data_IF_057226630810
#
_entry.id   IF_057226630810
#
_cell.length_a   1.000
_cell.length_b   1.000
_cell.length_c   1.000
_cell.angle_alpha   90.00
_cell.angle_beta   90.00
_cell.angle_gamma   90.00
#
_symmetry.space_group_name_H-M   'P 1'
#
loop_
_entity.id
_entity.type
_entity.pdbx_description
1 polymer ?
#
# COMPACT_ATOMS: atom_id res chain seq x y z
N UNK A 1 12.20 -32.06 -18.44
CA UNK A 1 11.67 -31.36 -18.64
C UNK A 1 10.94 -30.37 -17.90
N UNK A 2 11.36 -29.58 -17.59
CA UNK A 2 11.99 -28.47 -17.58
C UNK A 2 11.49 -27.08 -17.25
N UNK A 3 11.23 -26.20 -16.23
CA UNK A 3 11.63 -24.89 -15.64
C UNK A 3 10.88 -24.00 -16.63
N UNK A 4 10.38 -24.22 -17.89
CA UNK A 4 9.97 -23.36 -18.69
C UNK A 4 8.27 -22.68 -18.20
N UNK A 5 8.04 -22.63 -16.93
CA UNK A 5 6.95 -22.14 -16.58
C UNK A 5 6.82 -22.71 -14.77
N UNK A 6 7.66 -21.61 -14.09
CA UNK A 6 7.56 -21.37 -12.76
C UNK A 6 7.33 -19.41 -12.77
N UNK A 7 6.80 -19.78 -11.61
CA UNK A 7 6.64 -18.01 -11.46
C UNK A 7 7.63 -17.21 -11.26
N UNK A 8 9.19 -17.70 -11.44
CA UNK A 8 10.03 -17.17 -11.48
C UNK A 8 10.31 -16.89 -13.19
N UNK A 9 10.28 -17.70 -14.39
CA UNK A 9 10.29 -17.38 -14.98
C UNK A 9 9.22 -16.54 -15.73
N UNK A 10 7.77 -16.56 -15.28
CA UNK A 10 7.00 -15.69 -15.52
C UNK A 10 7.32 -14.13 -15.63
N UNK A 11 8.31 -13.75 -13.87
CA UNK A 11 8.21 -13.08 -13.38
C UNK A 11 9.22 -12.22 -14.11
N UNK A 12 10.54 -13.21 -14.75
CA UNK A 12 11.30 -12.57 -15.46
C UNK A 12 11.61 -12.17 -16.82
N UNK A 13 9.91 -12.70 -17.16
CA UNK A 13 9.86 -12.74 -18.53
C UNK A 13 8.79 -10.65 -18.38
N UNK A 14 8.17 -10.95 -17.58
CA UNK A 14 7.49 -9.28 -17.07
C UNK A 14 8.74 -8.32 -16.67
N UNK A 15 9.90 -8.76 -15.75
CA UNK A 15 10.87 -7.78 -15.94
C UNK A 15 11.51 -7.12 -16.76
N UNK A 16 11.45 -8.02 -18.07
CA UNK A 16 11.93 -7.86 -19.41
C UNK A 16 11.12 -6.51 -20.36
N UNK A 17 10.02 -6.05 -19.88
CA UNK A 17 9.11 -4.69 -20.06
C UNK A 17 9.45 -3.41 -19.37
N UNK A 18 9.09 -2.98 -19.76
CA UNK A 18 9.15 -1.47 -18.66
C UNK A 18 8.91 -1.14 -17.35
N UNK A 19 10.20 -0.87 -16.87
CA UNK A 19 9.68 -0.95 -15.81
C UNK A 19 8.74 0.00 -15.14
N UNK A 20 8.38 -0.71 -13.70
CA UNK A 20 7.10 0.23 -13.25
C UNK A 20 7.22 1.59 -12.64
N UNK A 21 8.61 2.16 -12.66
CA UNK A 21 8.40 3.55 -12.50
C UNK A 21 8.82 4.35 -14.02
N UNK A 22 8.77 3.74 -14.94
CA UNK A 22 8.64 4.31 -16.65
C UNK A 22 7.17 4.10 -16.99
N UNK A 23 6.53 5.11 -16.17
CA UNK A 23 4.94 4.88 -16.40
C UNK A 23 4.73 5.38 -17.98
N UNK A 24 3.70 5.23 -18.67
CA UNK A 24 2.60 5.56 -19.90
C UNK A 24 1.49 5.88 -19.43
N UNK A 25 1.32 7.41 -19.47
CA UNK A 25 -0.39 7.64 -18.73
C UNK A 25 -0.87 7.46 -20.25
N UNK A 26 -1.71 6.18 -20.16
CA UNK A 26 -2.39 5.87 -21.23
C UNK A 26 -3.63 4.64 -20.43
N UNK A 27 -4.18 4.59 -21.32
CA UNK A 27 -5.34 3.04 -20.85
C UNK A 27 -6.12 2.50 -22.43
N UNK A 28 -5.77 3.39 -23.59
CA UNK A 28 -5.90 2.58 -24.76
C UNK A 28 -5.91 1.27 -25.10
N UNK A 29 -4.29 0.72 -24.53
CA UNK A 29 -3.86 -1.12 -24.86
C UNK A 29 -4.39 -1.09 -23.97
N UNK A 30 -4.69 -0.95 -22.28
CA UNK A 30 -5.54 -1.63 -21.24
C UNK A 30 -6.70 -2.29 -21.87
N UNK A 31 -7.63 -1.15 -22.69
CA UNK A 31 -9.15 -1.13 -22.99
C UNK A 31 -9.03 -2.40 -24.00
N UNK A 32 -8.24 -1.91 -25.14
CA UNK A 32 -7.64 -3.39 -26.20
C UNK A 32 -7.68 -4.49 -25.60
N UNK A 33 -6.68 -4.71 -24.77
CA UNK A 33 -6.34 -5.40 -24.08
C UNK A 33 -7.51 -7.01 -23.23
N UNK A 34 -8.08 -5.71 -22.52
CA UNK A 34 -9.74 -6.18 -21.68
C UNK A 34 -10.43 -6.92 -23.18
N UNK A 35 -10.45 -6.35 -24.23
CA UNK A 35 -11.62 -6.67 -25.38
C UNK A 35 -11.03 -8.18 -26.19
N UNK A 36 -9.68 -8.13 -26.55
CA UNK A 36 -9.17 -9.27 -26.69
C UNK A 36 -9.54 -10.51 -25.83
N UNK A 37 -9.58 -10.47 -24.62
CA UNK A 37 -9.30 -11.48 -23.47
C UNK A 37 -11.21 -11.46 -22.98
N UNK A 38 -11.76 -10.73 -23.69
CA UNK A 38 -13.62 -10.82 -23.35
C UNK A 38 -14.12 -10.27 -22.27
N UNK A 39 -13.65 -9.24 -22.04
CA UNK A 39 -13.76 -8.16 -20.85
C UNK A 39 -13.67 -8.62 -19.32
N UNK A 40 -12.86 -9.28 -19.16
CA UNK A 40 -12.69 -9.96 -17.37
C UNK A 40 -12.60 -9.02 -16.70
N UNK A 41 -12.52 -7.35 -16.77
CA UNK A 41 -12.89 -6.65 -16.33
C UNK A 41 -14.18 -6.10 -15.76
N UNK A 42 -14.83 -6.91 -16.64
CA UNK A 42 -16.65 -6.59 -16.33
C UNK A 42 -17.45 -7.86 -15.54
N UNK A 43 -16.52 -8.88 -15.83
CA UNK A 43 -17.30 -9.91 -15.00
C UNK A 43 -17.29 -10.22 -13.75
N UNK A 44 -17.48 -9.17 -12.29
CA UNK A 44 -17.33 -8.93 -11.15
C UNK A 44 -17.20 -7.36 -10.72
N UNK A 45 -18.54 -7.14 -9.42
CA UNK A 45 -18.51 -5.56 -9.17
C UNK A 45 -16.78 -5.34 -8.40
N UNK A 46 -16.04 -4.34 -8.23
CA UNK A 46 -15.17 -3.36 -8.06
C UNK A 46 -15.03 -2.21 -7.03
N UNK A 47 -14.71 -2.68 -5.44
CA UNK A 47 -14.13 -1.40 -4.92
C UNK A 47 -13.00 -0.87 -5.25
N UNK A 48 -12.86 0.29 -5.72
CA UNK A 48 -11.45 0.61 -6.40
C UNK A 48 -10.38 1.52 -5.68
N UNK A 49 -9.50 1.87 -4.88
CA UNK A 49 -9.27 2.32 -3.87
C UNK A 49 -7.59 3.18 -4.68
N UNK A 50 -7.51 4.69 -4.34
CA UNK A 50 -6.40 5.56 -4.51
C UNK A 50 -6.21 6.11 -3.18
N UNK A 51 -5.33 7.02 -3.15
CA UNK A 51 -5.10 7.81 -2.25
C UNK A 51 -3.33 7.66 -2.12
N UNK A 52 -2.83 8.80 -1.20
CA UNK A 52 -1.34 9.05 -1.40
C UNK A 52 -0.86 7.42 -0.15
N UNK A 53 -1.41 7.68 0.85
CA UNK A 53 -0.80 6.52 2.00
C UNK A 53 -2.10 5.74 2.44
N UNK A 54 -1.96 4.88 2.89
CA UNK A 54 -3.37 3.51 3.77
C UNK A 54 -4.02 2.98 2.43
N UNK A 55 -3.39 2.70 1.35
CA UNK A 55 -4.10 1.79 0.32
C UNK A 55 -4.32 0.93 0.62
N UNK A 56 -3.27 0.10 0.80
CA UNK A 56 -3.45 -1.58 1.63
C UNK A 56 -3.67 -1.93 2.31
N UNK A 57 -3.50 -1.16 3.49
CA UNK A 57 -4.03 -1.36 4.68
C UNK A 57 -5.81 -1.70 4.57
N UNK A 58 -6.50 -0.56 4.16
CA UNK A 58 -7.65 -0.37 3.43
C UNK A 58 -8.10 -1.49 3.11
N UNK A 59 -7.49 -1.37 1.99
CA UNK A 59 -7.80 -2.54 0.94
C UNK A 59 -7.71 -3.99 1.71
N UNK A 60 -6.91 -4.07 2.42
CA UNK A 60 -7.06 -5.66 3.55
C UNK A 60 -7.68 -5.20 4.28
N UNK A 61 -8.34 -4.35 5.04
CA UNK A 61 -9.63 -4.15 5.80
C UNK A 61 -10.92 -4.71 4.89
N UNK A 62 -10.92 -3.73 4.21
CA UNK A 62 -11.90 -4.47 3.09
C UNK A 62 -12.57 -5.46 2.79
N UNK A 63 -11.49 -6.30 2.26
CA UNK A 63 -11.39 -7.61 2.18
C UNK A 63 -11.69 -8.82 3.63
N UNK A 64 -11.10 -8.35 4.71
CA UNK A 64 -11.33 -9.38 5.57
C UNK A 64 -12.83 -8.89 6.16
N UNK A 65 -13.59 -7.76 5.83
CA UNK A 65 -14.67 -7.63 6.16
C UNK A 65 -15.67 -8.25 5.09
N UNK A 66 -15.27 -8.07 3.75
CA UNK A 66 -16.01 -8.73 2.46
C UNK A 66 -16.15 -9.95 3.40
N UNK A 67 -14.84 -11.39 3.39
CA UNK A 67 -14.82 -12.50 3.67
C UNK A 67 -16.05 -12.87 4.87
N UNK A 68 -15.59 -11.94 5.73
CA UNK A 68 -16.65 -12.74 7.00
C UNK A 68 -17.86 -12.38 7.02
N UNK A 69 -18.38 -11.49 5.90
CA UNK A 69 -19.86 -11.41 5.24
C UNK A 69 -20.23 -12.46 4.30
N UNK A 70 -19.19 -13.89 3.93
CA UNK A 70 -19.29 -14.38 3.11
C UNK A 70 -19.21 -14.31 1.76
N UNK A 71 -18.49 -13.71 0.73
CA UNK A 71 -18.38 -13.09 -0.09
C UNK A 71 -16.74 -13.66 -0.38
N UNK A 72 -16.43 -14.08 -1.76
CA UNK A 72 -15.72 -14.48 -2.05
C UNK A 72 -14.62 -13.68 -2.63
N UNK A 73 -13.28 -13.31 -2.34
CA UNK A 73 -12.64 -11.84 -2.54
C UNK A 73 -11.57 -12.06 -3.77
N UNK A 74 -11.36 -11.41 -4.60
CA UNK A 74 -10.10 -10.94 -5.38
C UNK A 74 -9.21 -9.40 -4.71
N UNK A 75 -8.63 -9.31 -4.75
CA UNK A 75 -7.67 -8.16 -3.89
C UNK A 75 -6.00 -8.30 -5.20
N UNK A 76 -5.95 -6.75 -5.42
CA UNK A 76 -4.77 -6.28 -6.46
C UNK A 76 -4.61 -5.49 -5.82
N UNK A 77 -3.15 -5.28 -5.40
CA UNK A 77 -1.93 -4.44 -4.79
C UNK A 77 -0.75 -4.17 -4.76
N UNK A 78 -0.07 -3.23 -4.35
CA UNK A 78 1.85 -2.87 -5.40
C UNK A 78 2.23 -2.00 -4.15
N UNK A 79 3.35 -1.97 -4.62
CA UNK A 79 4.29 -3.13 -4.94
C UNK A 79 3.80 -4.37 -3.73
N UNK A 80 4.51 -5.47 -4.38
CA UNK A 80 5.01 -6.74 -3.44
C UNK A 80 6.01 -6.34 -2.35
N UNK A 81 6.20 -7.13 -1.07
CA UNK A 81 7.20 -7.38 -0.60
C UNK A 81 8.38 -8.63 -0.87
N UNK A 82 7.79 -9.84 -0.84
CA UNK A 82 9.11 -10.78 -1.22
C UNK A 82 8.66 -11.38 -2.43
N UNK A 83 7.72 -11.85 -2.72
CA UNK A 83 7.12 -12.63 -4.74
C UNK A 83 5.71 -11.72 -5.40
N UNK A 84 6.21 -11.74 -6.34
CA UNK A 84 5.09 -10.89 -7.28
C UNK A 84 3.75 -12.03 -6.92
N UNK A 85 3.64 -13.20 -6.38
CA UNK A 85 2.05 -13.62 -6.78
C UNK A 85 1.43 -13.01 -5.44
N UNK A 86 2.19 -12.14 -4.33
CA UNK A 86 1.25 -11.59 -3.37
C UNK A 86 0.35 -9.78 -3.64
N UNK A 87 1.25 -9.65 -5.01
CA UNK A 87 0.10 -8.51 -6.02
C UNK A 87 -1.53 -9.51 -6.05
N UNK A 88 -1.66 -10.41 -6.28
CA UNK A 88 -2.77 -10.84 -7.10
C UNK A 88 -3.45 -11.96 -5.50
N UNK A 89 -4.55 -11.61 -4.41
CA UNK A 89 -4.81 -12.08 -3.62
C UNK A 89 -6.29 -13.23 -4.07
N UNK A 90 -6.32 -14.00 -3.49
CA UNK A 90 -7.63 -14.62 -3.38
C UNK A 90 -7.86 -15.00 -2.56
N UNK A 91 -9.56 -14.68 -1.88
CA UNK A 91 -9.52 -14.88 -0.43
C UNK A 91 -8.55 -14.66 1.06
N UNK A 92 -7.92 -13.74 0.46
CA UNK A 92 -7.33 -13.05 1.48
C UNK A 92 -5.75 -13.93 1.88
N UNK A 93 -5.38 -14.52 0.70
CA UNK A 93 -4.19 -15.23 0.39
C UNK A 93 -3.70 -15.02 -0.80
N UNK A 94 -2.50 -14.68 -1.58
CA UNK A 94 -1.58 -14.71 -2.33
C UNK A 94 -2.23 -16.34 -3.38
N UNK A 95 -2.48 -15.28 -4.70
CA UNK A 95 -2.48 -16.68 -5.99
C UNK A 95 -1.75 -17.72 -5.48
N UNK A 96 -2.05 -18.42 -6.11
CA UNK A 96 -1.10 -20.14 -6.03
C UNK A 96 -0.38 -20.32 -7.26
N UNK A 97 0.79 -20.26 -7.07
CA UNK A 97 2.05 -20.61 -8.37
C UNK A 97 1.78 -20.84 -9.68
N UNK A 98 0.40 -22.18 -9.39
CA UNK A 98 0.09 -22.33 -10.65
C UNK A 98 -1.16 -22.20 -11.38
N UNK A 99 -1.84 -21.22 -10.44
CA UNK A 99 -3.07 -20.58 -11.05
C UNK A 99 -2.17 -19.24 -11.49
N UNK A 100 -0.77 -18.73 -11.15
CA UNK A 100 -0.42 -17.31 -11.75
C UNK A 100 0.28 -17.56 -12.95
N UNK A 101 0.63 -18.87 -13.09
CA UNK A 101 1.61 -19.43 -14.54
C UNK A 101 0.82 -19.78 -15.40
N UNK A 102 -0.21 -20.67 -14.74
CA UNK A 102 -1.22 -21.17 -16.16
C UNK A 102 -2.30 -19.93 -16.52
N UNK A 103 -2.57 -18.92 -15.51
CA UNK A 103 -3.54 -18.04 -16.58
C UNK A 103 -2.32 -17.15 -17.09
N UNK A 104 -1.19 -16.80 -16.71
CA UNK A 104 -0.38 -15.58 -17.72
C UNK A 104 -0.12 -16.44 -18.87
N UNK A 105 -0.11 -17.64 -19.02
CA UNK A 105 0.53 -18.67 -20.68
C UNK A 105 -1.19 -18.64 -21.37
N UNK A 106 -1.88 -18.71 -20.33
CA UNK A 106 -3.74 -18.55 -21.67
C UNK A 106 -3.90 -16.88 -21.79
N UNK A 107 -2.71 -15.87 -21.23
CA UNK A 107 -3.27 -14.30 -21.95
C UNK A 107 -2.23 -14.09 -22.67
N UNK A 108 -0.98 -14.51 -21.96
CA UNK A 108 0.27 -14.37 -23.19
C UNK A 108 0.26 -14.18 -24.63
N UNK A 109 -0.52 -15.02 -25.13
CA UNK A 109 -1.05 -14.53 -27.06
C UNK A 109 -1.76 -13.80 -26.97
N UNK A 110 -2.66 -13.32 -26.47
CA UNK A 110 -3.55 -12.29 -26.74
C UNK A 110 -2.75 -10.96 -26.11
N UNK A 111 -1.99 -10.86 -25.24
CA UNK A 111 -1.24 -9.86 -25.08
C UNK A 111 -0.17 -9.61 -26.19
N UNK A 112 0.34 -10.35 -26.83
CA UNK A 112 1.33 -10.52 -28.10
C UNK A 112 0.45 -9.65 -29.39
N UNK A 113 -0.54 -10.19 -29.50
CA UNK A 113 -1.26 -9.61 -30.59
C UNK A 113 -1.63 -7.87 -30.32
N UNK A 114 -1.62 -7.08 -28.68
CA UNK A 114 -1.98 -6.21 -28.41
C UNK A 114 -0.18 -5.71 -28.74
N UNK A 115 0.43 -6.33 -28.18
CA UNK A 115 2.36 -5.61 -28.35
C UNK A 115 2.15 -5.54 -29.75
N UNK A 116 1.95 -6.24 -30.60
CA UNK A 116 2.10 -5.97 -32.04
C UNK A 116 1.60 -5.02 -32.67
N UNK A 117 0.36 -4.69 -32.41
CA UNK A 117 -0.34 -3.88 -32.89
C UNK A 117 0.36 -2.11 -32.25
N UNK A 118 0.47 -2.15 -30.98
CA UNK A 118 0.73 -1.11 -30.53
C UNK A 118 2.58 -0.74 -31.54
N UNK A 119 3.08 -1.75 -31.52
CA UNK A 119 4.07 -1.56 -32.41
C UNK A 119 4.37 -1.27 -33.95
N UNK A 120 3.18 -1.54 -34.24
CA UNK A 120 2.75 -1.62 -35.88
C UNK A 120 2.44 0.26 -35.66
N UNK A 121 1.82 0.86 -34.90
CA UNK A 121 1.58 2.16 -34.50
C UNK A 121 2.74 3.05 -33.95
N UNK A 122 3.53 2.67 -33.47
CA UNK A 122 4.98 2.76 -33.19
C UNK A 122 4.76 3.32 -31.93
N UNK A 123 4.10 2.84 -30.81
CA UNK A 123 3.47 2.89 -29.55
C UNK A 123 4.59 1.61 -28.55
N UNK A 124 4.56 1.92 -27.60
CA UNK A 124 5.51 0.96 -26.41
C UNK A 124 4.80 0.09 -26.22
N UNK A 125 5.19 -0.90 -26.24
CA UNK A 125 4.38 -2.13 -25.90
C UNK A 125 3.96 -2.09 -24.28
N UNK A 126 3.26 -3.05 -23.89
CA UNK A 126 2.45 -3.20 -22.53
C UNK A 126 3.45 -3.15 -21.48
N UNK A 127 3.88 -2.09 -20.80
CA UNK A 127 4.38 -2.49 -19.44
C UNK A 127 4.56 -3.14 -18.66
N UNK A 128 5.27 -3.46 -17.68
CA UNK A 128 5.29 -4.26 -16.60
C UNK A 128 3.65 -4.30 -15.79
N UNK A 129 3.44 -2.98 -15.69
CA UNK A 129 2.52 -3.12 -14.37
C UNK A 129 1.22 -3.21 -15.05
N UNK A 130 1.41 -2.66 -16.42
CA UNK A 130 -0.02 -3.27 -17.31
C UNK A 130 -0.20 -4.63 -17.77
N UNK A 131 1.05 -5.20 -17.96
CA UNK A 131 0.49 -7.04 -17.51
C UNK A 131 0.51 -7.37 -16.65
N UNK A 132 0.29 -6.58 -15.20
CA UNK A 132 0.23 -7.61 -13.90
C UNK A 132 -1.07 -7.11 -13.26
N UNK A 133 -1.72 -5.76 -14.19
CA UNK A 133 -2.99 -5.49 -13.80
C UNK A 133 -3.95 -6.46 -14.73
N UNK A 134 -3.46 -6.40 -15.95
CA UNK A 134 -4.33 -7.68 -16.66
C UNK A 134 -4.36 -8.85 -16.18
N UNK A 135 -3.42 -9.33 -15.72
CA UNK A 135 -3.18 -10.61 -14.88
C UNK A 135 -4.40 -10.97 -13.94
N UNK A 136 -4.42 -9.90 -12.99
CA UNK A 136 -5.19 -9.47 -12.18
C UNK A 136 -6.65 -9.58 -12.10
N UNK A 137 -6.74 -9.41 -13.39
CA UNK A 137 -8.50 -9.23 -13.96
C UNK A 137 -8.73 -10.16 -14.22
N UNK A 138 -7.96 -11.25 -15.26
CA UNK A 138 -8.00 -12.57 -15.94
C UNK A 138 -7.71 -13.67 -14.46
N UNK A 139 -7.38 -13.45 -13.29
CA UNK A 139 -7.15 -14.54 -12.56
C UNK A 139 -8.64 -13.97 -11.55
N UNK A 140 -9.04 -13.16 -11.47
CA UNK A 140 -10.60 -13.05 -10.56
C UNK A 140 -11.88 -13.01 -11.46
N UNK A 141 -11.38 -13.68 -13.00
CA UNK A 141 -13.03 -13.60 -13.87
C UNK A 141 -12.45 -15.37 -14.17
N UNK A 142 -11.64 -15.96 -14.03
CA UNK A 142 -10.70 -17.74 -14.03
C UNK A 142 -11.77 -18.23 -12.68
N UNK A 143 -10.99 -17.44 -11.44
CA UNK A 143 -11.52 -18.10 -10.16
C UNK A 143 -12.74 -17.05 -9.54
N UNK A 144 -13.61 -17.27 -9.81
CA UNK A 144 -15.09 -16.54 -9.97
C UNK A 144 -15.09 -15.64 -8.68
N UNK A 145 -14.29 -14.20 -8.35
CA UNK A 145 -15.01 -13.82 -7.42
C UNK A 145 -16.29 -13.22 -7.05
N UNK A 146 -16.71 -12.74 -5.82
CA UNK A 146 -18.16 -11.75 -6.05
C UNK A 146 -17.78 -10.67 -5.82
N UNK A 147 -16.17 -10.04 -5.34
CA UNK A 147 -15.91 -8.94 -5.98
C UNK A 147 -14.15 -8.82 -5.54
N UNK A 148 -14.19 -8.05 -6.65
CA UNK A 148 -12.60 -7.79 -6.54
C UNK A 148 -12.26 -6.14 -6.03
N UNK A 149 -11.20 -6.19 -4.94
CA UNK A 149 -10.47 -4.52 -4.65
C UNK A 149 -9.40 -4.47 -5.15
N UNK A 150 -9.46 -3.31 -5.98
CA UNK A 150 -8.35 -2.90 -7.16
C UNK A 150 -7.99 -2.18 -6.13
N UNK A 151 -6.53 -1.64 -5.93
CA UNK A 151 -5.74 -0.65 -5.23
C UNK A 151 -4.96 -0.02 -6.76
N UNK A 152 -5.12 0.96 -6.68
CA UNK A 152 -4.37 2.20 -7.83
C UNK A 152 -2.81 1.91 -7.77
N UNK A 153 -1.99 2.00 -8.65
CA UNK A 153 -0.48 1.97 -8.53
C UNK A 153 -0.10 2.86 -8.52
N UNK A 154 -0.46 3.76 -9.35
CA UNK A 154 -0.24 5.27 -9.15
C UNK A 154 -1.29 6.15 -9.91
N UNK A 155 -1.63 7.60 -9.14
CA UNK A 155 -3.08 8.95 -9.89
C UNK A 155 -4.33 8.36 -9.55
N UNK A 156 -4.42 7.80 -10.68
CA UNK A 156 -5.97 7.37 -11.24
C UNK A 156 -6.56 7.56 -12.35
N UNK A 157 -6.79 8.55 -12.96
CA UNK A 157 -6.87 8.80 -14.36
C UNK A 157 -6.40 7.97 -15.39
N UNK A 158 -5.38 7.62 -15.41
CA UNK A 158 -4.41 7.06 -16.55
C UNK A 158 -3.92 5.54 -15.79
N UNK A 159 -4.34 4.95 -14.49
CA UNK A 159 -3.43 3.80 -13.96
C UNK A 159 -4.04 2.66 -15.15
N UNK A 160 -3.49 1.75 -15.22
CA UNK A 160 -4.20 0.74 -15.39
C UNK A 160 -5.17 -0.32 -14.77
N UNK A 161 -5.27 0.07 -13.64
CA UNK A 161 -6.45 -0.15 -12.78
C UNK A 161 -8.13 0.31 -13.47
N UNK A 162 -7.85 1.71 -13.98
CA UNK A 162 -8.98 2.57 -13.71
C UNK A 162 -9.42 1.65 -15.49
N UNK A 163 -9.43 0.65 -15.94
CA UNK A 163 -10.11 0.07 -16.58
C UNK A 163 -11.32 -0.60 -16.09
N UNK A 164 -11.30 -0.61 -14.98
CA UNK A 164 -12.39 -1.42 -14.26
C UNK A 164 -13.26 -0.15 -13.64
N UNK A 165 -14.72 -0.59 -13.58
CA UNK A 165 -15.76 0.47 -13.09
C UNK A 165 -15.81 0.23 -11.52
N UNK A 166 -15.75 0.87 -10.56
CA UNK A 166 -15.79 0.65 -9.24
C UNK A 166 -17.15 0.97 -8.99
N UNK A 167 -17.77 0.09 -8.49
CA UNK A 167 -19.05 0.32 -7.53
C UNK A 167 -19.03 1.38 -6.13
N UNK A 168 -17.93 1.15 -5.74
CA UNK A 168 -17.83 1.89 -4.35
C UNK A 168 -15.83 2.41 -4.98
N UNK A 169 -15.75 3.66 -4.78
CA UNK A 169 -14.49 4.18 -5.21
C UNK A 169 -13.83 5.05 -3.68
N UNK A 170 -12.84 4.69 -3.40
CA UNK A 170 -12.55 4.61 -1.81
C UNK A 170 -11.17 6.03 -2.38
N UNK A 171 -11.44 7.12 -1.12
CA UNK A 171 -9.78 7.80 -1.65
C UNK A 171 -9.09 7.94 -0.24
N UNK A 172 -8.40 7.34 -0.04
CA UNK A 172 -7.67 6.97 1.24
C UNK A 172 -6.63 8.57 1.34
N UNK A 173 -6.30 9.19 2.38
CA UNK A 173 -5.39 10.45 2.50
C UNK A 173 -4.58 10.69 1.68
N UNK A 174 -5.02 11.91 1.05
CA UNK A 174 -3.76 12.84 -0.19
C UNK A 174 -2.85 13.79 0.28
N UNK A 175 -1.87 13.17 0.24
CA UNK A 175 -0.49 14.03 0.32
C UNK A 175 0.43 14.85 -0.45
N UNK A 176 1.50 15.66 -0.57
CA UNK A 176 2.70 15.41 -1.44
C UNK A 176 3.59 13.97 -1.61
N UNK A 177 3.35 13.58 -2.60
CA UNK A 177 3.55 12.56 -3.13
C UNK A 177 3.91 12.15 -4.76
N UNK A 178 5.07 11.65 -5.20
CA UNK A 178 5.44 11.51 -6.57
C UNK A 178 5.33 12.74 -7.57
N UNK A 179 5.51 14.22 -6.94
CA UNK A 179 5.06 15.47 -7.96
C UNK A 179 5.85 15.60 -8.78
N UNK A 180 6.52 14.58 -9.21
CA UNK A 180 6.99 15.13 -10.91
C UNK A 180 6.20 14.53 -11.90
N UNK A 181 5.24 13.63 -11.51
CA UNK A 181 4.17 12.65 -11.95
C UNK A 181 2.80 13.14 -11.57
N UNK A 182 2.40 13.89 -11.10
CA UNK A 182 1.13 14.13 -10.40
C UNK A 182 0.61 15.39 -9.98
N UNK A 183 1.58 16.31 -10.06
CA UNK A 183 1.93 17.39 -9.83
C UNK A 183 2.57 18.16 -8.05
N UNK A 184 2.50 19.43 -8.47
CA UNK A 184 3.19 19.76 -7.06
C UNK A 184 2.31 20.38 -5.84
N UNK A 185 1.00 20.12 -6.01
CA UNK A 185 -0.09 20.33 -5.18
C UNK A 185 -1.23 19.27 -4.91
N UNK A 186 -1.28 19.09 -3.65
CA UNK A 186 -2.83 18.06 -3.03
C UNK A 186 -3.86 18.35 -3.56
N UNK A 187 -4.40 19.26 -4.66
CA UNK A 187 -5.11 19.74 -5.81
C UNK A 187 -5.21 19.35 -6.64
N UNK A 188 -4.06 19.46 -7.81
CA UNK A 188 -3.34 18.19 -8.33
C UNK A 188 -3.29 16.82 -8.26
N UNK A 189 -2.75 16.37 -7.30
CA UNK A 189 -3.04 15.21 -7.20
C UNK A 189 -3.78 14.71 -6.74
N UNK A 190 -5.09 15.19 -5.98
CA UNK A 190 -6.40 14.76 -5.62
C UNK A 190 -7.06 15.27 -6.74
N UNK A 191 -6.71 15.54 -8.26
CA UNK A 191 -7.54 15.62 -9.60
C UNK A 191 -7.00 14.31 -10.06
N UNK A 192 -5.89 13.80 -10.35
CA UNK A 192 -5.69 12.25 -10.75
C UNK A 192 -6.10 11.53 -10.19
N UNK A 193 -6.56 11.56 -8.84
CA UNK A 193 -6.99 10.39 -8.07
C UNK A 193 -8.52 10.32 -8.13
N UNK A 194 -9.32 11.69 -8.16
CA UNK A 194 -10.58 11.54 -9.10
C UNK A 194 -11.15 10.93 -9.93
N UNK A 195 -9.91 10.78 -11.25
CA UNK A 195 -9.94 9.71 -12.05
C UNK A 195 -11.22 8.84 -11.67
N UNK A 196 -10.87 7.72 -10.15
CA UNK A 196 -11.54 6.62 -10.08
C UNK A 196 -12.82 6.40 -10.20
N UNK A 197 -13.28 7.63 -9.90
CA UNK A 197 -14.86 8.21 -9.37
C UNK A 197 -15.95 8.44 -10.54
N UNK A 198 -16.63 7.10 -10.63
CA UNK A 198 -17.43 7.05 -11.89
C UNK A 198 -18.72 7.10 -11.95
N UNK A 199 -19.88 7.15 -12.83
CA UNK A 199 -20.79 7.29 -13.19
C UNK A 199 -21.62 5.75 -12.69
N UNK A 200 -22.33 5.98 -11.66
CA UNK A 200 -22.93 4.56 -10.77
C UNK A 200 -22.33 4.27 -9.69
N UNK A 201 -21.79 4.58 -9.33
CA UNK A 201 -20.53 4.28 -8.07
C UNK A 201 -20.99 4.90 -7.33
N UNK A 202 -20.34 4.88 -5.95
CA UNK A 202 -20.31 5.71 -4.92
C UNK A 202 -19.15 6.06 -3.84
N UNK A 203 -18.56 7.32 -4.09
CA UNK A 203 -17.44 7.94 -2.73
C UNK A 203 -17.32 7.74 -2.03
N UNK A 204 -16.09 7.17 -1.14
CA UNK A 204 -15.92 7.51 0.24
C UNK A 204 -14.74 7.87 0.48
N UNK A 205 -14.82 8.86 1.20
CA UNK A 205 -12.97 9.55 1.16
C UNK A 205 -12.78 9.46 2.74
N UNK A 206 -11.76 9.49 3.34
CA UNK A 206 -10.81 9.78 4.35
C UNK A 206 -11.49 11.70 3.98
N UNK A 207 -10.67 11.70 5.95
CA UNK A 207 -10.33 13.32 5.66
C UNK A 207 -9.62 13.39 5.09
N UNK A 208 -9.12 14.61 4.14
CA UNK A 208 -8.43 15.62 2.92
C UNK A 208 -8.41 17.11 3.62
N UNK A 209 -7.41 17.44 3.45
CA UNK A 209 -7.03 18.61 3.07
C UNK A 209 -7.89 19.78 2.10
N UNK A 210 -8.42 20.61 2.74
CA UNK A 210 -9.51 21.46 1.97
C UNK A 210 -9.33 21.41 0.19
N UNK A 211 -8.83 21.51 -0.72
CA UNK A 211 -8.22 21.31 -1.60
C UNK A 211 -8.26 20.24 -2.03
N UNK A 212 -7.73 19.86 -1.80
CA UNK A 212 -8.43 17.85 -2.46
C UNK A 212 -10.06 17.52 -2.18
N UNK A 213 -10.48 17.81 -0.69
CA UNK A 213 -11.66 17.40 -0.84
C UNK A 213 -12.46 18.13 -1.32
N UNK A 214 -12.51 19.52 -1.94
CA UNK A 214 -13.05 20.34 -3.13
C UNK A 214 -13.17 19.49 -4.08
N UNK A 215 -11.91 19.11 -4.91
CA UNK A 215 -11.67 18.24 -6.04
C UNK A 215 -12.77 16.90 -6.08
N UNK A 216 -12.59 16.29 -5.20
CA UNK A 216 -12.84 14.95 -4.95
C UNK A 216 -14.60 15.08 -4.91
N UNK A 217 -15.01 16.67 -4.15
CA UNK A 217 -16.33 16.50 -3.99
C UNK A 217 -17.30 17.08 -5.35
N UNK A 218 -16.48 17.84 -6.11
CA UNK A 218 -16.90 18.72 -7.20
C UNK A 218 -16.98 17.21 -8.56
N UNK A 219 -15.68 16.79 -8.40
CA UNK A 219 -15.88 15.13 -9.07
C UNK A 219 -17.33 13.85 -9.39
N UNK A 220 -17.39 14.07 -8.07
CA UNK A 220 -18.67 13.33 -7.28
C UNK A 220 -20.09 13.58 -8.10
N UNK A 221 -20.12 15.16 -7.88
CA UNK A 221 -21.23 16.08 -8.22
C UNK A 221 -21.56 15.96 -9.49
N UNK A 222 -20.14 16.04 -10.43
CA UNK A 222 -19.90 16.16 -12.15
C UNK A 222 -20.50 14.64 -12.27
N UNK A 223 -20.32 13.69 -11.45
CA UNK A 223 -20.23 12.27 -12.13
C UNK A 223 -21.94 11.89 -11.53
N UNK A 224 -22.40 12.75 -10.30
CA UNK A 224 -23.97 12.45 -10.32
C UNK A 224 -23.54 10.98 -9.14
N UNK A 225 -23.05 11.06 -8.49
CA UNK A 225 -22.42 9.59 -7.16
C UNK A 225 -22.94 10.44 -5.86
N UNK A 226 -23.40 9.48 -4.80
CA UNK A 226 -23.15 9.52 -3.65
C UNK A 226 -21.50 9.86 -2.96
N UNK A 227 -21.51 10.28 -2.05
CA UNK A 227 -20.78 10.63 -1.27
C UNK A 227 -20.10 10.69 0.13
N UNK A 228 -19.28 10.23 0.81
CA UNK A 228 -19.67 10.58 2.33
C UNK A 228 -17.88 10.91 2.45
N UNK A 229 -17.66 11.33 3.52
CA UNK A 229 -16.13 12.10 3.86
C UNK A 229 -16.13 11.91 5.34
N UNK A 230 -15.02 10.97 5.81
CA UNK A 230 -14.31 11.13 7.17
C UNK A 230 -14.20 12.06 7.91
N UNK A 231 -14.88 12.53 9.24
CA UNK A 231 -14.83 13.83 9.81
C UNK A 231 -16.61 14.37 9.87
N UNK A 232 -17.18 14.12 8.76
CA UNK A 232 -18.22 14.80 8.51
C UNK A 232 -19.30 13.55 8.20
N UNK A 233 -19.92 12.57 8.05
CA UNK A 233 -20.40 11.79 8.10
C UNK A 233 -20.70 10.04 8.83
N UNK A 234 -19.35 9.82 8.61
CA UNK A 234 -18.69 8.55 9.42
C UNK A 234 -16.96 9.07 10.16
N UNK A 235 -16.54 8.18 11.02
CA UNK A 235 -14.89 8.23 11.38
C UNK A 235 -14.94 7.65 13.07
N UNK A 236 -13.88 7.59 13.51
CA UNK A 236 -13.28 7.11 14.52
C UNK A 236 -13.83 7.93 15.80
N UNK A 237 -14.73 7.05 16.14
CA UNK A 237 -15.56 7.87 17.95
C UNK A 237 -14.14 7.51 19.16
N UNK A 238 -13.87 6.68 19.50
CA UNK A 238 -12.48 6.66 19.97
C UNK A 238 -12.04 5.33 19.62
N UNK A 239 -10.64 5.44 20.23
CA UNK A 239 -9.21 4.60 20.12
C UNK A 239 -8.81 4.32 21.55
N UNK A 240 -8.45 3.11 21.62
CA UNK A 240 -7.63 2.89 22.86
C UNK A 240 -6.38 1.50 22.35
N UNK A 241 -5.17 2.54 22.38
CA UNK A 241 -4.19 1.53 22.57
C UNK A 241 -4.07 0.74 23.02
N UNK A 242 -3.37 -0.93 22.51
CA UNK A 242 -3.61 -2.27 23.23
C UNK A 242 -2.49 -2.98 22.94
N UNK A 243 -2.35 -4.50 23.59
CA UNK A 243 -1.08 -5.04 23.27
C UNK A 243 -1.51 -5.90 21.78
N UNK A 244 -0.35 -5.66 20.80
CA UNK A 244 -0.55 -5.85 19.67
C UNK A 244 -1.70 -5.30 18.54
N UNK A 245 -2.25 -3.75 19.35
CA UNK A 245 -2.96 -3.14 17.90
C UNK A 245 -3.42 -2.58 18.76
N UNK A 246 -5.02 -1.88 18.76
CA UNK A 246 -5.30 -1.09 19.14
C UNK A 246 -7.39 -1.91 19.15
N UNK A 247 -7.31 -0.43 20.41
CA UNK A 247 -9.49 -1.08 20.22
C UNK A 247 -10.09 0.45 19.52
N UNK A 248 -10.83 0.20 18.64
CA UNK A 248 -11.41 1.12 17.91
C UNK A 248 -12.82 1.36 18.01
N UNK A 249 -13.89 2.28 18.32
CA UNK A 249 -15.14 2.40 17.85
C UNK A 249 -15.04 3.19 16.73
N UNK A 250 -15.96 2.76 15.75
CA UNK A 250 -16.47 3.13 14.55
C UNK A 250 -17.61 3.92 14.65
N UNK A 251 -17.97 5.25 14.06
CA UNK A 251 -19.45 5.04 13.42
C UNK A 251 -19.24 5.62 12.50
N UNK A 252 -20.22 4.27 11.88
CA UNK A 252 -20.13 4.24 10.19
C UNK A 252 -21.22 5.05 9.67
N UNK A 253 -21.45 5.20 8.33
CA UNK A 253 -22.79 5.59 7.79
C UNK A 253 -23.96 5.09 8.45
N UNK A 254 -24.47 4.32 8.49
CA UNK A 254 -25.07 3.74 8.82
C UNK A 254 -25.47 2.65 10.43
N UNK A 255 -24.28 2.60 11.00
CA UNK A 255 -24.38 1.99 12.23
C UNK A 255 -22.87 2.80 12.93
N UNK A 256 -23.06 1.79 14.58
CA UNK A 256 -21.94 2.31 15.28
C UNK A 256 -21.84 0.71 16.01
N UNK A 257 -20.18 0.90 15.68
CA UNK A 257 -19.08 -0.24 15.71
C UNK A 257 -18.33 -0.32 16.80
N UNK A 258 -18.30 -0.55 18.46
CA UNK A 258 -17.50 -0.52 19.52
C UNK A 258 -16.90 -1.60 19.27
N UNK A 259 -16.00 -1.51 20.02
CA UNK A 259 -14.87 -2.46 20.49
C UNK A 259 -14.57 -3.34 18.86
N UNK A 260 -14.02 -2.62 18.19
CA UNK A 260 -13.06 -3.89 16.89
C UNK A 260 -11.95 -3.51 17.32
N UNK A 261 -11.04 -4.58 17.68
CA UNK A 261 -9.84 -4.70 17.33
C UNK A 261 -9.19 -4.59 16.05
N UNK A 262 -7.98 -3.94 16.11
CA UNK A 262 -7.51 -3.41 15.19
C UNK A 262 -5.91 -3.94 15.15
N UNK A 263 -5.28 -5.55 15.00
CA UNK A 263 -3.77 -5.61 15.08
C UNK A 263 -2.93 -4.98 14.27
N UNK A 264 -3.21 -3.57 14.36
CA UNK A 264 -2.27 -2.38 13.80
C UNK A 264 -1.66 -1.96 14.65
N UNK A 265 -0.96 -0.68 14.52
CA UNK A 265 -0.66 0.70 15.27
C UNK A 265 -0.52 1.70 14.71
N UNK A 266 -1.15 2.87 15.14
CA UNK A 266 -1.19 4.34 15.16
C UNK A 266 -2.42 4.46 14.67
N UNK A 267 -2.95 6.08 15.07
CA UNK A 267 -3.91 6.87 14.73
C UNK A 267 -4.88 6.49 12.98
N UNK A 268 -3.60 6.82 12.59
CA UNK A 268 -3.57 6.16 10.66
C UNK A 268 -4.52 5.10 10.64
N UNK A 269 -3.72 4.01 10.97
CA UNK A 269 -4.45 2.58 11.17
C UNK A 269 -6.19 2.47 11.33
N UNK A 270 -6.74 3.51 12.72
CA UNK A 270 -7.96 3.49 13.10
C UNK A 270 -8.39 4.09 12.01
N UNK A 271 -7.92 5.17 11.47
CA UNK A 271 -8.66 6.22 10.76
C UNK A 271 -9.30 5.24 9.04
N UNK A 272 -8.02 4.47 9.09
CA UNK A 272 -8.07 3.30 7.63
C UNK A 272 -9.44 2.66 7.75
N UNK A 273 -9.47 1.64 9.16
CA UNK A 273 -10.46 1.01 9.59
C UNK A 273 -12.16 1.76 9.41
N UNK A 274 -12.30 2.83 9.66
CA UNK A 274 -13.32 3.98 9.61
C UNK A 274 -13.43 3.90 8.20
N UNK A 275 -12.54 4.61 7.29
CA UNK A 275 -12.97 4.27 5.71
C UNK A 275 -13.25 2.74 5.24
N UNK A 276 -12.84 2.24 6.00
CA UNK A 276 -12.79 0.30 5.52
C UNK A 276 -14.46 -0.37 5.81
N UNK A 277 -15.00 0.46 6.88
CA UNK A 277 -16.12 0.48 7.53
C UNK A 277 -16.98 0.97 7.15
N UNK A 278 -16.93 2.31 6.71
CA UNK A 278 -17.66 2.77 5.33
C UNK A 278 -17.63 2.61 3.86
N UNK A 279 -16.72 1.86 3.57
CA UNK A 279 -16.73 1.03 2.15
C UNK A 279 -17.63 0.07 2.34
N UNK A 280 -17.71 -0.59 3.21
CA UNK A 280 -18.38 -2.01 3.54
C UNK A 280 -20.05 -1.47 3.43
N UNK A 281 -20.37 -0.54 4.24
CA UNK A 281 -21.48 0.20 4.11
C UNK A 281 -22.12 0.27 2.91
N UNK A 282 -21.37 1.12 1.98
CA UNK A 282 -21.67 1.80 0.91
C UNK A 282 -21.41 0.21 -0.08
N UNK A 283 -20.81 -0.63 0.41
CA UNK A 283 -21.02 -1.82 -0.75
C UNK A 283 -22.23 -2.85 -0.85
N UNK A 284 -22.17 -2.88 0.67
CA UNK A 284 -23.29 -4.25 0.78
C UNK A 284 -24.72 -3.57 1.28
N UNK A 285 -24.57 -2.13 1.32
CA UNK A 285 -25.89 -1.74 2.03
C UNK A 285 -26.12 -0.35 1.20
N UNK A 286 -25.40 0.13 0.40
CA UNK A 286 -25.69 1.61 0.07
C UNK A 286 -24.92 2.56 0.51
N UNK A 287 -25.00 2.42 1.73
CA UNK A 287 -24.44 2.88 3.04
C UNK A 287 -25.47 3.53 4.21
N UNK A 288 -26.86 2.56 3.56
CA UNK A 288 -27.45 2.94 4.41
C UNK A 288 -28.25 1.48 5.54
N UNK A 289 -27.46 0.49 5.18
CA UNK A 289 -27.70 -0.34 6.22
C UNK A 289 -26.41 -0.46 7.10
N UNK A 290 -26.99 -1.32 8.44
CA UNK A 290 -25.70 -1.44 9.51
C UNK A 290 -25.61 -3.02 9.32
N UNK A 291 -24.38 -3.20 9.59
CA UNK A 291 -23.17 -4.36 9.32
C UNK A 291 -23.82 -4.86 10.90
N UNK A 292 -23.65 -6.62 10.65
CA UNK A 292 -23.62 -7.23 11.89
C UNK A 292 -21.95 -6.97 12.63
N UNK A 293 -21.95 -6.00 13.85
CA UNK A 293 -21.11 -5.92 14.54
C UNK A 293 -20.26 -7.53 14.76
N UNK A 294 -20.72 -8.34 15.22
CA UNK A 294 -20.13 -9.47 15.63
C UNK A 294 -19.09 -9.70 14.32
N UNK A 295 -19.37 -9.82 13.01
CA UNK A 295 -19.04 -9.97 11.73
C UNK A 295 -17.71 -9.21 11.76
N UNK A 296 -17.99 -7.76 11.91
CA UNK A 296 -17.02 -6.80 11.74
C UNK A 296 -15.63 -7.18 12.88
N UNK A 297 -16.53 -7.61 14.09
CA UNK A 297 -15.39 -7.75 15.43
C UNK A 297 -14.27 -8.84 15.01
N UNK A 298 -14.81 -9.80 14.09
CA UNK A 298 -14.12 -10.89 14.06
C UNK A 298 -13.15 -10.62 12.79
N UNK A 299 -13.80 -9.98 11.59
CA UNK A 299 -12.99 -9.43 10.49
C UNK A 299 -11.97 -8.77 10.86
N UNK A 300 -12.08 -7.72 11.89
CA UNK A 300 -10.83 -6.37 12.39
C UNK A 300 -10.17 -7.58 12.76
N UNK A 301 -10.15 -8.56 13.61
CA UNK A 301 -9.44 -8.86 14.89
C UNK A 301 -8.38 -10.02 13.62
N UNK A 302 -8.38 -10.35 12.48
CA UNK A 302 -7.62 -10.50 11.81
C UNK A 302 -6.74 -10.58 10.49
N UNK A 303 -6.55 -8.92 10.60
CA UNK A 303 -6.17 -7.86 9.34
C UNK A 303 -4.88 -8.16 10.21
N UNK A 304 -3.94 -8.10 8.93
CA UNK A 304 -2.87 -7.88 8.56
C UNK A 304 -2.47 -7.08 7.83
N UNK A 305 -0.84 -6.24 8.14
CA UNK A 305 -0.50 -5.44 6.37
C UNK A 305 1.11 -5.94 6.94
N UNK A 306 1.63 -6.51 6.48
CA UNK A 306 3.04 -6.77 6.65
C UNK A 306 3.78 -5.61 5.95
N UNK A 307 4.91 -5.34 6.58
CA UNK A 307 5.34 -3.74 6.78
C UNK A 307 5.17 -2.70 7.43
N UNK A 308 4.04 -2.97 7.76
CA UNK A 308 3.01 -1.30 8.49
C UNK A 308 3.67 -1.59 10.13
N UNK A 309 4.61 -0.81 10.44
CA UNK A 309 4.82 -1.32 11.57
C UNK A 309 5.11 -3.13 12.18
N UNK A 310 5.26 -3.35 11.48
CA UNK A 310 5.22 -4.91 11.86
C UNK A 310 6.53 -5.39 12.44
N UNK A 311 6.24 -6.10 13.89
CA UNK A 311 7.26 -6.44 14.54
C UNK A 311 7.99 -8.25 14.30
N UNK A 312 9.35 -7.76 13.36
CA UNK A 312 10.16 -9.04 12.97
C UNK A 312 10.28 -9.44 14.41
N UNK A 313 11.03 -8.98 15.13
CA UNK A 313 11.32 -9.67 16.58
C UNK A 313 11.05 -8.97 17.86
N UNK A 314 11.13 -9.64 18.74
CA UNK A 314 11.03 -8.73 20.29
C UNK A 314 12.46 -8.77 21.18
N UNK A 315 12.78 -9.52 20.93
CA UNK A 315 14.51 -9.08 21.94
C UNK A 315 15.58 -9.30 21.61
N UNK A 316 16.08 -8.10 20.79
CA UNK A 316 15.58 -6.90 21.12
C UNK A 316 14.40 -6.58 20.07
N UNK A 317 13.22 -5.41 20.31
CA UNK A 317 12.35 -5.32 19.50
C UNK A 317 12.60 -4.99 17.95
N UNK A 318 12.88 -5.55 16.78
CA UNK A 318 12.83 -4.84 15.76
C UNK A 318 11.60 -4.64 14.96
N UNK A 319 11.58 -3.95 14.90
CA UNK A 319 10.06 -3.22 13.90
C UNK A 319 10.64 -2.90 12.36
N UNK A 320 9.53 -3.25 11.28
CA UNK A 320 9.98 -2.52 10.05
C UNK A 320 8.49 -2.02 9.84
N UNK A 321 9.03 -0.44 9.04
CA UNK A 321 7.76 0.40 8.57
C UNK A 321 8.11 0.72 7.04
N UNK A 322 7.22 0.43 6.04
CA UNK A 322 7.68 0.96 4.30
C UNK A 322 7.23 2.31 4.32
N UNK A 323 6.80 3.28 5.51
CA UNK A 323 7.15 4.90 5.35
C UNK A 323 8.08 5.30 4.13
N UNK A 324 7.93 6.22 3.42
CA UNK A 324 8.58 6.77 1.89
C UNK A 324 8.78 8.04 1.35
N UNK A 325 7.51 8.74 2.66
CA UNK A 325 6.90 10.43 2.05
C UNK A 325 6.75 11.08 3.31
N UNK A 326 7.20 12.11 4.23
CA UNK A 326 7.14 12.86 4.72
C UNK A 326 5.70 12.67 6.32
N UNK A 327 4.55 12.56 5.56
CA UNK A 327 3.38 12.22 6.04
C UNK A 327 3.54 10.72 6.85
N UNK A 328 3.74 9.44 5.92
CA UNK A 328 4.26 8.69 6.45
C UNK A 328 4.92 8.11 7.76
N UNK A 329 6.47 9.21 7.43
CA UNK A 329 7.10 8.78 8.34
C UNK A 329 6.58 9.10 9.89
N UNK A 330 5.75 10.52 10.02
CA UNK A 330 5.25 10.85 10.94
C UNK A 330 4.10 10.19 11.32
N UNK A 331 3.41 9.82 10.69
CA UNK A 331 2.76 8.69 11.14
C UNK A 331 3.28 7.59 11.71
N UNK A 332 3.72 7.32 11.24
CA UNK A 332 4.56 6.19 11.97
C UNK A 332 5.41 6.19 13.41
N UNK A 333 6.21 7.67 13.14
CA UNK A 333 6.67 8.09 14.31
C UNK A 333 5.95 7.90 15.53
N UNK A 334 4.92 8.77 15.56
CA UNK A 334 3.36 9.10 16.51
C UNK A 334 3.60 7.48 17.18
N UNK A 335 3.32 7.00 16.11
CA UNK A 335 2.61 5.56 16.23
C UNK A 335 3.67 4.31 17.44
N UNK A 336 4.97 4.85 17.29
CA UNK A 336 5.82 3.90 18.12
C UNK A 336 6.01 4.75 18.87
N UNK A 337 5.97 5.76 19.27
CA UNK A 337 5.88 6.68 20.75
C UNK A 337 5.17 6.17 21.21
N UNK A 338 3.48 6.53 21.11
CA UNK A 338 2.58 5.96 21.35
C UNK A 338 2.13 4.40 22.21
N UNK A 339 2.69 3.23 20.94
CA UNK A 339 2.29 1.84 21.13
C UNK A 339 3.66 0.91 21.83
N UNK A 340 4.75 2.12 21.92
CA UNK A 340 6.35 1.16 22.28
C UNK A 340 6.96 1.94 22.91
N UNK A 341 7.42 0.94 24.47
CA UNK A 341 7.83 1.73 25.17
C UNK A 341 9.53 2.07 25.54
N UNK A 342 10.12 2.61 24.50
CA UNK A 342 11.58 1.92 23.80
C UNK A 342 11.85 3.20 24.71
N UNK A 343 13.46 3.44 25.27
CA UNK A 343 14.02 3.90 26.14
C UNK A 343 15.10 4.38 25.12
N UNK A 344 15.42 3.90 23.98
CA UNK A 344 16.50 4.30 22.60
C UNK A 344 15.99 3.63 21.56
N UNK A 345 15.81 4.53 20.45
CA UNK A 345 15.38 3.86 19.50
C UNK A 345 16.59 3.87 18.27
N UNK A 346 17.19 2.67 17.97
CA UNK A 346 18.49 3.11 16.80
C UNK A 346 17.76 2.57 15.24
N UNK A 347 17.72 3.98 14.22
CA UNK A 347 16.80 3.44 13.00
C UNK A 347 18.05 3.60 11.89
N UNK A 348 17.63 2.31 11.01
CA UNK A 348 18.09 1.91 10.25
C UNK A 348 17.57 2.37 9.11
N UNK A 349 17.90 3.00 8.06
CA UNK A 349 17.87 4.12 6.63
C UNK A 349 18.19 3.43 5.52
N UNK A 350 17.09 3.04 4.47
CA UNK A 350 17.62 3.27 3.23
C UNK A 350 16.25 3.69 2.27
N UNK A 351 16.41 4.46 0.85
CA UNK A 351 15.13 5.53 0.30
C UNK A 351 15.89 5.10 -1.29
N UNK A 352 14.85 5.00 -2.01
CA UNK A 352 14.90 5.27 -3.37
C UNK A 352 15.03 6.47 -4.08
N UNK A 353 15.44 6.37 -4.87
CA UNK A 353 16.26 8.04 -5.72
C UNK A 353 15.21 8.52 -6.37
N UNK A 354 14.15 8.11 -6.55
CA UNK A 354 12.43 8.68 -6.98
C UNK A 354 12.13 9.55 -5.73
N UNK A 355 12.47 9.42 -4.55
CA UNK A 355 11.96 9.71 -2.86
C UNK A 355 12.60 11.16 -2.86
N UNK A 356 12.19 12.20 -2.12
CA UNK A 356 13.13 13.06 -1.41
C UNK A 356 13.56 12.62 -0.39
N UNK A 357 14.86 12.00 -0.32
CA UNK A 357 15.48 11.30 0.91
C UNK A 357 15.22 12.48 1.79
N UNK A 358 16.05 13.98 1.44
CA UNK A 358 16.11 15.09 2.26
C UNK A 358 14.92 15.39 3.20
N UNK A 359 13.44 15.67 2.70
CA UNK A 359 12.28 15.54 3.61
C UNK A 359 12.07 14.23 4.63
N UNK A 360 12.79 13.09 3.97
CA UNK A 360 12.68 11.95 4.93
C UNK A 360 13.38 12.06 6.12
N UNK A 361 14.60 12.48 5.68
CA UNK A 361 15.44 12.32 6.82
C UNK A 361 15.26 13.46 7.64
N UNK A 362 14.55 15.09 7.09
CA UNK A 362 14.13 15.99 7.99
C UNK A 362 13.31 15.61 8.97
N UNK A 363 12.07 14.62 8.50
CA UNK A 363 10.56 14.19 8.92
C UNK A 363 11.75 13.09 10.20
N UNK A 364 12.08 12.03 9.67
CA UNK A 364 12.97 11.28 10.55
C UNK A 364 13.26 11.92 12.31
N UNK A 365 14.10 12.87 11.63
CA UNK A 365 14.61 13.31 13.12
C UNK A 365 13.95 14.29 13.49
N UNK A 366 12.84 15.02 13.23
CA UNK A 366 11.70 15.89 14.01
C UNK A 366 10.67 15.08 14.81
N UNK A 367 10.41 14.09 13.97
CA UNK A 367 9.44 13.47 14.55
C UNK A 367 9.91 12.47 15.89
N UNK A 368 10.98 11.71 15.81
CA UNK A 368 11.24 10.75 16.41
C UNK A 368 12.14 11.71 17.62
N UNK A 369 12.88 12.83 17.60
CA UNK A 369 13.40 13.48 18.65
C UNK A 369 14.23 12.89 19.61
N UNK A 370 14.39 13.01 20.77
CA UNK A 370 15.32 12.61 21.40
C UNK A 370 15.28 10.76 21.62
N UNK A 371 14.44 10.36 21.27
CA UNK A 371 14.16 8.90 20.98
C UNK A 371 14.81 8.45 20.09
N UNK A 372 15.20 8.51 19.09
CA UNK A 372 16.53 8.02 17.85
C UNK A 372 17.47 9.14 17.55
N UNK A 373 18.60 9.17 18.72
CA UNK A 373 19.64 9.35 18.23
C UNK A 373 21.01 8.69 17.38
N UNK A 374 20.76 7.93 16.73
CA UNK A 374 21.74 6.78 16.09
C UNK A 374 20.67 6.50 14.99
N UNK A 375 21.59 6.34 13.90
CA UNK A 375 21.21 6.40 12.47
C UNK A 375 22.20 5.08 11.98
N UNK A 376 21.56 4.46 11.09
CA UNK A 376 22.08 3.71 10.01
C UNK A 376 21.76 3.76 8.60
N UNK A 377 22.62 4.44 8.23
CA UNK A 377 22.00 4.44 6.28
C UNK A 377 22.63 3.31 5.96
N UNK A 378 21.98 2.72 5.19
CA UNK A 378 22.04 1.46 4.00
C UNK A 378 21.35 1.06 3.23
N UNK A 379 21.06 0.28 1.79
CA UNK A 379 20.51 0.50 0.80
C UNK A 379 19.76 -0.58 0.92
N UNK A 380 18.62 -1.26 0.17
CA UNK A 380 18.25 -2.18 -0.16
C UNK A 380 19.23 -2.71 -1.76
N UNK A 381 18.63 -4.42 -1.64
CA UNK A 381 19.40 -4.66 -3.03
C UNK A 381 18.52 -4.10 -4.51
N UNK A 382 17.81 -3.20 -4.54
CA UNK A 382 17.21 -2.56 -5.34
C UNK A 382 18.16 -1.24 -6.31
N UNK A 383 18.23 -1.95 -7.87
CA UNK A 383 18.97 -0.89 -8.50
C UNK A 383 18.45 0.54 -8.42
N UNK A 384 17.49 0.89 -7.89
CA UNK A 384 16.85 2.25 -7.23
C UNK A 384 17.16 2.71 -5.99
N UNK A 385 18.24 2.16 -4.79
CA UNK A 385 18.51 2.58 -4.13
C UNK A 385 19.24 3.43 -4.18
N UNK A 386 19.01 4.70 -3.59
CA UNK A 386 20.31 5.84 -3.29
C UNK A 386 21.30 4.95 -2.03
N UNK A 387 22.45 5.12 -2.60
CA UNK A 387 23.72 4.89 -2.02
C UNK A 387 24.32 4.93 -0.26
N UNK A 388 24.24 3.96 0.35
CA UNK A 388 24.35 4.10 1.97
C UNK A 388 25.21 5.70 2.35
N UNK A 389 26.21 6.06 1.72
CA UNK A 389 27.44 7.12 1.84
C UNK A 389 26.68 8.35 1.33
N UNK A 390 25.75 8.39 0.56
CA UNK A 390 25.32 9.16 -0.30
C UNK A 390 24.06 9.92 0.88
N UNK A 391 23.36 9.13 1.19
CA UNK A 391 22.31 9.63 2.44
C UNK A 391 22.84 9.97 3.65
N UNK A 392 24.12 8.74 4.05
CA UNK A 392 25.04 9.80 5.63
C UNK A 392 25.28 11.22 5.25
N UNK A 393 25.96 11.35 4.08
CA UNK A 393 26.38 12.37 3.95
C UNK A 393 25.30 14.06 4.12
N UNK A 394 24.32 13.40 3.15
CA UNK A 394 22.81 14.22 2.90
C UNK A 394 22.50 14.23 4.82
N UNK A 395 22.48 13.16 5.48
CA UNK A 395 22.18 13.29 6.70
C UNK A 395 22.88 14.12 8.03
N UNK A 396 24.20 14.32 7.43
CA UNK A 396 24.98 15.21 8.32
C UNK A 396 24.82 16.49 7.98
N UNK A 397 24.64 17.07 6.10
CA UNK A 397 24.40 18.53 5.77
C UNK A 397 22.56 18.70 6.52
N UNK A 398 22.00 17.74 6.75
CA UNK A 398 21.06 18.14 7.40
C UNK A 398 20.80 18.23 8.61
N UNK A 399 22.17 18.12 9.74
CA UNK A 399 22.62 18.53 11.13
C UNK A 399 22.39 17.24 11.76
N UNK A 400 22.28 15.93 11.41
CA UNK A 400 22.47 14.74 12.03
C UNK A 400 24.09 14.79 12.41
N UNK A 401 24.48 14.49 13.72
CA UNK A 401 25.53 14.52 14.56
C UNK A 401 26.61 13.57 13.96
N UNK A 402 27.30 13.81 13.33
CA UNK A 402 28.52 12.77 12.93
C UNK A 402 28.97 11.27 13.70
N UNK A 403 29.14 11.74 14.87
CA UNK A 403 28.88 10.69 15.40
C UNK A 403 27.87 9.77 16.07
N UNK A 404 26.60 9.93 15.46
CA UNK A 404 25.45 9.15 15.47
C UNK A 404 25.10 8.52 14.36
N UNK A 405 25.84 8.94 13.19
CA UNK A 405 25.64 8.70 12.10
C UNK A 405 26.71 7.19 11.66
N UNK A 406 26.29 6.38 11.16
CA UNK A 406 26.81 4.90 11.00
C UNK A 406 26.28 4.51 9.45
N UNK A 407 27.00 4.72 8.83
CA UNK A 407 27.16 3.58 7.13
C UNK A 407 27.27 2.23 7.10
N UNK A 408 26.67 1.27 6.66
CA UNK A 408 26.55 -0.08 5.95
C UNK A 408 25.78 -0.41 4.57
N UNK A 409 26.89 -0.68 4.13
CA UNK A 409 26.46 -0.59 2.59
C UNK A 409 25.25 -2.21 2.37
N UNK A 410 25.36 -3.20 3.37
CA UNK A 410 24.87 -4.73 3.14
C UNK A 410 23.53 -4.23 4.57
N UNK A 411 22.81 -4.55 4.44
CA UNK A 411 21.22 -4.76 5.44
C UNK A 411 21.69 -5.76 6.70
N UNK A 412 22.48 -6.46 6.18
CA UNK A 412 22.80 -7.66 7.13
C UNK A 412 23.53 -7.34 8.28
N UNK A 413 25.21 -6.27 7.56
CA UNK A 413 25.27 -5.69 8.75
C UNK A 413 25.07 -4.29 9.16
N UNK A 414 24.41 -3.86 8.75
CA UNK A 414 23.20 -2.79 9.06
C UNK A 414 22.70 -3.13 10.89
N UNK A 415 21.94 -4.16 10.15
CA UNK A 415 21.03 -4.62 11.45
C UNK A 415 21.97 -5.19 12.42
N UNK A 416 23.05 -5.96 12.04
CA UNK A 416 23.68 -6.37 13.33
C UNK A 416 24.26 -4.90 14.21
N UNK A 417 24.65 -4.58 13.69
CA UNK A 417 24.92 -3.00 14.35
C UNK A 417 24.14 -2.14 14.79
N UNK A 418 22.96 -2.33 14.09
CA UNK A 418 21.92 -1.68 15.28
C UNK A 418 21.42 -2.12 16.05
N UNK A 419 21.50 -3.74 16.17
CA UNK A 419 20.89 -5.10 17.21
C UNK A 419 22.07 -4.42 18.82
N UNK A 420 23.10 -4.47 18.41
CA UNK A 420 24.36 -4.31 19.20
C UNK A 420 23.98 -3.14 19.75
N UNK A 421 23.60 -2.11 19.26
CA UNK A 421 23.25 -0.97 19.64
C UNK A 421 22.34 -0.31 20.61
N UNK A 422 21.38 -1.30 20.40
CA UNK A 422 19.94 -1.36 21.18
C UNK A 422 20.07 -1.66 22.03
N UNK A 423 20.81 -2.98 22.14
CA UNK A 423 21.52 -4.29 23.29
C UNK A 423 21.99 -3.27 24.44
N UNK A 424 23.16 -2.30 23.89
CA UNK A 424 24.54 -1.65 24.60
C UNK A 424 24.02 -1.06 26.68
N UNK A 425 22.90 -0.85 26.40
CA UNK A 425 22.29 -0.39 28.07
C UNK A 425 21.19 -1.43 28.43
N UNK A 426 21.93 -2.13 29.49
CA UNK A 426 21.59 -3.44 30.28
C UNK A 426 19.99 -3.10 31.12
N UNK A 427 19.54 -1.62 31.23
CA UNK A 427 18.44 -1.41 31.87
C UNK A 427 17.66 -0.56 31.14
N UNK A 428 17.54 -0.74 30.08
CA UNK A 428 16.53 -0.07 29.47
C UNK A 428 16.35 -0.71 27.95
N UNK A 429 14.58 -0.81 27.77
CA UNK A 429 14.13 -1.58 26.47
C UNK A 429 14.88 -0.98 24.97
N UNK A 430 15.93 -0.64 24.05
CA UNK A 430 16.01 -0.71 23.16
C UNK A 430 15.31 -1.19 21.83
N UNK A 431 15.13 -0.72 21.15
CA UNK A 431 14.36 -1.14 20.00
C UNK A 431 15.31 -0.75 18.58
N UNK A 432 14.86 -1.26 17.47
CA UNK A 432 15.57 -1.08 16.10
C UNK A 432 13.93 -0.65 15.11
N UNK A 433 14.72 0.20 14.59
CA UNK A 433 13.64 0.74 13.38
C UNK A 433 14.08 0.24 12.18
N UNK A 434 13.66 -0.44 10.96
CA UNK A 434 13.85 -0.06 9.49
C UNK A 434 12.81 0.42 8.83
N UNK A 435 13.07 1.47 8.08
CA UNK A 435 12.32 2.56 7.21
C UNK A 435 13.39 3.21 6.28
N UNK A 436 12.03 3.92 5.56
CA UNK A 436 12.39 4.70 4.29
C UNK A 436 12.34 4.12 2.67
N UNK A 437 11.98 2.63 2.28
CA UNK A 437 11.57 2.16 1.50
C UNK A 437 11.10 0.81 2.05
N UNK A 438 10.06 0.34 1.36
CA UNK A 438 9.63 -0.81 1.19
C UNK A 438 9.96 -2.02 1.01
N UNK A 439 11.06 -2.02 -0.57
CA UNK A 439 12.77 -2.64 -0.70
C UNK A 439 13.37 -2.92 0.29
N UNK A 440 13.64 -1.79 1.67
CA UNK A 440 14.85 -2.02 2.49
C UNK A 440 13.90 -3.02 3.43
N UNK A 441 12.27 -3.16 3.34
CA UNK A 441 11.47 -3.40 4.17
C UNK A 441 11.30 -4.83 4.16
N UNK A 442 11.10 -5.62 3.16
CA UNK A 442 11.39 -6.46 2.03
C UNK A 442 12.45 -7.52 2.41
N UNK A 443 14.19 -6.70 2.70
CA UNK A 443 15.03 -7.38 2.00
C UNK A 443 15.02 -7.86 4.05
N UNK A 444 14.95 -6.71 4.63
CA UNK A 444 14.48 -6.94 6.03
C UNK A 444 13.49 -8.14 6.70
N UNK A 445 12.56 -8.47 5.95
CA UNK A 445 11.66 -9.49 6.55
C UNK A 445 12.61 -10.91 6.19
N UNK A 446 13.02 -10.60 4.98
CA UNK A 446 13.76 -11.42 4.12
C UNK A 446 15.00 -12.72 5.27
N UNK A 447 15.68 -11.56 5.60
CA UNK A 447 16.80 -12.03 6.57
C UNK A 447 16.44 -12.19 8.00
N UNK A 448 15.27 -11.18 8.68
CA UNK A 448 14.61 -12.26 9.77
C UNK A 448 13.65 -13.10 9.45
N UNK A 449 13.74 -13.79 8.62
CA UNK A 449 13.17 -15.32 8.30
C UNK A 449 11.39 -14.65 8.41
N UNK A 450 10.86 -14.06 8.10
CA UNK A 450 9.63 -13.72 7.76
C UNK A 450 9.18 -14.38 6.20
N UNK A 451 8.40 -15.70 6.03
CA UNK A 451 7.83 -15.77 4.52
C UNK A 451 6.97 -14.67 3.42
N UNK A 452 6.76 -15.13 2.86
CA UNK A 452 5.98 -14.17 1.72
C UNK A 452 5.03 -13.74 2.49
N UNK A 453 4.00 -12.70 2.71
CA UNK A 453 3.05 -12.26 3.15
C UNK A 453 2.03 -12.37 2.86
#
# INVERSE_FOLDING_TARGET
>A
MTDEFSVESVYAELLGRAPENKMEPRLAPLFRAMDVLGEPNKAYPIIHITGTNGKTSTARMIEAGLRAHGLSTGRYTSPHLSKVTERISLDGAPVSDETFVRIWDEIRPYLQIVDDELTAEGQPRLTYFECLTILAFAVFADQPVNVAIMEVGLGGITDATNVGDGQVSVVTPISLDHTDLLGDTTEEIAYEKAGIIKPGGFLVSAAQPLDAAQVLLEKAKEVQVPFRFEGVEFGVESRQVAVGGQVVTVQGLAGRYPDLMVPLHGAHQAENAAVAVAALEAFLGGGEKELSLEVLQEAFATVSSPGRLEVLRTAPTIIVDAAHNPDGIRASAEAIQEAFSFSKLVVVVGVLKEKDAGEILRQLKESLGDLAEEFCFTQSNSPRAVPAAELAELAVDLGFGEENVHIAEKLDDALEWAVERAEANDDLAGGVLVTGSITLVADARILLGKAAA
#
